data_IF_745449476649
#
_entry.id   IF_745449476649
#
_cell.length_a   1.000
_cell.length_b   1.000
_cell.length_c   1.000
_cell.angle_alpha   90.00
_cell.angle_beta   90.00
_cell.angle_gamma   90.00
#
_symmetry.space_group_name_H-M   'P 1'
#
loop_
_entity.id
_entity.type
_entity.pdbx_description
1 polymer ?
#
# COMPACT_ATOMS: atom_id res chain seq x y z
N UNK A 1 46.96 40.37 1.11
CA UNK A 1 45.84 39.30 1.59
C UNK A 1 45.95 38.15 0.38
N UNK A 2 46.42 36.99 0.62
CA UNK A 2 46.81 35.71 -0.26
C UNK A 2 45.35 34.43 -0.16
N UNK A 3 44.57 34.87 -0.90
CA UNK A 3 43.75 34.35 -0.87
C UNK A 3 44.09 33.01 -1.71
N UNK A 4 44.19 32.33 -0.95
CA UNK A 4 43.96 30.64 -1.64
C UNK A 4 43.10 30.42 -2.21
N UNK A 5 43.15 29.79 -3.50
CA UNK A 5 42.31 29.20 -4.06
C UNK A 5 42.32 27.61 -4.23
N UNK A 6 41.10 26.97 -3.68
CA UNK A 6 40.99 26.00 -3.99
C UNK A 6 41.66 24.91 -4.96
N UNK A 7 43.29 24.40 -4.95
CA UNK A 7 43.26 23.27 -6.25
C UNK A 7 41.97 22.12 -5.87
N UNK A 8 40.86 21.89 -6.73
CA UNK A 8 40.05 20.99 -6.51
C UNK A 8 40.51 19.79 -7.24
N UNK A 9 41.64 19.00 -6.36
CA UNK A 9 42.40 18.04 -7.16
C UNK A 9 41.55 17.05 -8.11
N UNK A 10 41.78 15.93 -9.00
CA UNK A 10 40.60 15.04 -9.26
C UNK A 10 40.47 13.96 -7.94
N UNK A 11 40.90 13.42 -6.86
CA UNK A 11 40.63 13.09 -6.06
C UNK A 11 39.72 13.71 -5.20
N UNK A 12 38.88 14.40 -5.52
CA UNK A 12 38.58 15.51 -4.85
C UNK A 12 36.48 15.06 -5.20
N UNK A 13 36.54 15.31 -6.54
CA UNK A 13 35.43 14.62 -7.36
C UNK A 13 35.19 13.77 -7.47
N UNK A 14 35.84 12.44 -7.25
CA UNK A 14 35.78 11.17 -6.75
C UNK A 14 35.46 10.94 -5.44
N UNK A 15 35.66 11.94 -4.42
CA UNK A 15 35.30 11.65 -3.01
C UNK A 15 33.48 12.13 -2.82
N UNK A 16 33.29 13.32 -3.47
CA UNK A 16 31.86 14.21 -3.99
C UNK A 16 31.46 12.37 -4.50
N UNK A 17 31.82 11.84 -5.36
CA UNK A 17 30.60 10.60 -6.68
C UNK A 17 30.39 9.39 -5.60
N UNK A 18 31.83 9.15 -4.64
CA UNK A 18 31.36 8.42 -3.45
C UNK A 18 30.37 8.31 -2.44
N UNK A 19 30.98 9.50 -1.69
CA UNK A 19 29.55 10.14 -0.81
C UNK A 19 28.23 10.42 -1.58
N UNK A 20 28.56 10.99 -2.88
CA UNK A 20 26.97 10.85 -3.36
C UNK A 20 26.10 9.25 -4.02
N UNK A 21 26.99 8.46 -4.05
CA UNK A 21 26.72 7.10 -4.11
C UNK A 21 26.35 6.23 -2.65
N UNK A 22 27.20 6.89 -1.65
CA UNK A 22 26.46 5.70 -0.37
C UNK A 22 25.37 6.80 -0.06
N UNK A 23 24.92 7.92 -0.03
CA UNK A 23 23.65 8.55 0.26
C UNK A 23 22.48 8.33 -0.71
N UNK A 24 22.78 7.78 -2.14
CA UNK A 24 21.81 7.64 -2.43
C UNK A 24 21.22 5.86 -2.51
N UNK A 25 22.87 5.03 -1.81
CA UNK A 25 22.12 3.78 -1.20
C UNK A 25 21.56 3.99 -0.38
N UNK A 26 21.98 4.75 0.64
CA UNK A 26 21.14 4.67 1.92
C UNK A 26 19.93 4.71 1.86
N UNK A 27 19.44 6.09 1.48
CA UNK A 27 18.09 6.13 1.05
C UNK A 27 17.44 5.04 0.31
N UNK A 28 17.95 4.43 -0.59
CA UNK A 28 17.21 3.23 -1.06
C UNK A 28 17.23 2.03 -0.44
N UNK A 29 18.61 2.10 0.50
CA UNK A 29 18.08 1.06 1.89
C UNK A 29 17.08 1.70 2.92
N UNK A 30 16.68 2.86 3.19
CA UNK A 30 15.74 2.96 4.16
C UNK A 30 14.68 2.77 3.34
N UNK A 31 14.39 3.37 2.35
CA UNK A 31 13.02 3.27 1.51
C UNK A 31 12.64 1.75 0.73
N UNK A 32 13.55 0.86 1.41
CA UNK A 32 13.27 -1.12 1.61
C UNK A 32 13.26 -1.52 2.63
N UNK A 33 13.49 -0.67 3.57
CA UNK A 33 13.99 -1.30 5.26
C UNK A 33 12.38 -1.97 5.33
N UNK A 34 12.28 -2.99 6.65
CA UNK A 34 11.18 -3.29 6.89
C UNK A 34 10.35 -2.25 7.83
N UNK A 35 9.95 -1.59 7.56
CA UNK A 35 8.84 -0.64 7.96
C UNK A 35 9.11 0.92 7.39
N UNK A 36 9.32 0.95 6.29
CA UNK A 36 9.49 2.03 5.39
C UNK A 36 7.64 1.78 4.42
N UNK A 37 7.65 3.33 3.99
CA UNK A 37 6.51 3.56 3.30
C UNK A 37 5.79 2.61 2.73
N UNK A 38 6.40 1.89 1.79
CA UNK A 38 6.16 0.87 1.21
C UNK A 38 5.43 -0.27 1.89
N UNK A 39 5.56 -1.22 3.09
CA UNK A 39 5.41 -1.91 3.55
C UNK A 39 3.73 -1.72 3.84
N UNK A 40 3.58 -0.73 3.76
CA UNK A 40 2.14 -0.12 4.56
C UNK A 40 0.97 -0.70 3.14
N UNK A 41 1.70 -0.34 2.44
CA UNK A 41 0.41 -0.91 1.31
C UNK A 41 0.60 -1.88 0.38
N UNK A 42 1.67 -3.28 1.16
CA UNK A 42 1.41 -4.59 0.91
C UNK A 42 0.22 -5.60 1.73
N UNK A 43 0.01 -4.65 3.25
CA UNK A 43 -1.04 -5.64 4.38
C UNK A 43 -1.78 -6.02 4.19
N UNK A 44 -2.43 -5.07 3.60
CA UNK A 44 -3.99 -4.45 3.37
C UNK A 44 -5.29 -5.60 2.64
N UNK A 45 -4.53 -5.45 1.18
CA UNK A 45 -4.42 -6.01 -0.11
C UNK A 45 -3.99 -7.88 0.03
N UNK A 46 -2.95 -8.03 0.59
CA UNK A 46 -2.28 -9.44 0.55
C UNK A 46 -3.19 -10.34 0.81
N UNK A 47 -4.22 -10.43 2.69
CA UNK A 47 -5.24 -11.43 2.70
C UNK A 47 -5.93 -11.38 1.59
N UNK A 48 -6.76 -9.95 1.22
CA UNK A 48 -7.76 -10.76 0.02
C UNK A 48 -7.47 -11.79 -0.56
N UNK A 49 -5.90 -10.42 -1.17
CA UNK A 49 -5.73 -11.49 -2.75
C UNK A 49 -5.10 -13.38 -2.27
N UNK A 50 -4.93 -13.34 -1.23
CA UNK A 50 -4.24 -14.74 -0.09
C UNK A 50 -5.67 -15.54 -0.23
N UNK A 51 -6.73 -15.13 0.11
CA UNK A 51 -7.94 -15.64 0.44
C UNK A 51 -8.77 -15.99 -0.84
N UNK A 52 -8.04 -14.94 -1.75
CA UNK A 52 -8.98 -15.18 -3.52
C UNK A 52 -7.83 -16.44 -3.98
N UNK A 53 -6.46 -16.74 -4.18
CA UNK A 53 -6.11 -17.10 -4.46
C UNK A 53 -6.01 -18.51 -4.23
N UNK A 54 -6.64 -19.09 -3.09
CA UNK A 54 -6.70 -20.28 -2.42
C UNK A 54 -7.93 -21.26 -3.27
N UNK A 55 -8.70 -20.48 -3.95
CA UNK A 55 -9.67 -20.91 -4.96
C UNK A 55 -9.01 -21.26 -6.08
N UNK A 56 -7.77 -20.88 -6.66
CA UNK A 56 -7.03 -20.90 -7.93
C UNK A 56 -5.96 -22.33 -7.28
N UNK A 57 -5.37 -22.22 -6.27
CA UNK A 57 -4.33 -23.06 -5.79
C UNK A 57 -4.67 -24.43 -5.52
N UNK A 58 -6.17 -24.73 -4.94
CA UNK A 58 -6.73 -25.40 -4.18
C UNK A 58 -7.62 -26.36 -5.15
N UNK A 59 -7.91 -25.79 -5.95
CA UNK A 59 -9.22 -26.45 -6.54
C UNK A 59 -9.49 -27.52 -7.05
N UNK A 60 -8.37 -28.46 -6.84
CA UNK A 60 -8.36 -29.72 -7.32
C UNK A 60 -8.65 -30.71 -5.68
N UNK A 61 -8.75 -30.45 -4.66
CA UNK A 61 -8.92 -30.24 -3.05
C UNK A 61 -10.45 -30.79 -2.01
N UNK A 62 -11.34 -30.12 -3.09
CA UNK A 62 -12.72 -29.97 -2.96
C UNK A 62 -12.93 -28.85 -1.89
N UNK A 63 -11.87 -28.56 -0.98
CA UNK A 63 -12.14 -27.51 -0.21
C UNK A 63 -12.76 -25.90 -0.75
N UNK A 64 -13.63 -25.72 -0.41
CA UNK A 64 -14.70 -24.44 -0.30
C UNK A 64 -13.53 -23.52 0.28
N UNK A 65 -13.05 -22.25 -0.49
CA UNK A 65 -12.59 -21.08 -0.16
C UNK A 65 -13.15 -20.15 1.18
N UNK A 66 -12.63 -19.95 2.23
CA UNK A 66 -12.87 -19.37 3.24
C UNK A 66 -14.00 -17.49 3.07
N UNK A 67 -15.10 -17.92 3.49
CA UNK A 67 -16.11 -16.61 3.08
C UNK A 67 -15.58 -15.30 3.73
N UNK A 68 -15.73 -14.45 2.45
CA UNK A 68 -15.33 -13.25 2.76
C UNK A 68 -16.52 -11.99 2.89
N UNK A 69 -16.42 -11.61 3.93
CA UNK A 69 -17.74 -10.87 4.21
C UNK A 69 -17.63 -9.49 3.66
N UNK A 70 -18.83 -8.59 3.35
CA UNK A 70 -18.84 -7.96 2.97
C UNK A 70 -18.68 -6.49 4.23
N UNK A 71 -17.46 -5.60 3.36
CA UNK A 71 -17.28 -4.15 4.39
C UNK A 71 -17.94 -3.06 3.52
N UNK A 72 -18.49 -1.83 4.64
CA UNK A 72 -18.66 -0.66 3.68
C UNK A 72 -17.76 0.12 3.35
N UNK A 73 -18.01 0.88 1.97
CA UNK A 73 -16.71 1.71 2.01
C UNK A 73 -17.01 2.78 2.63
N UNK A 74 -16.13 3.65 2.65
CA UNK A 74 -16.23 5.37 3.59
C UNK A 74 -17.62 6.00 2.46
N UNK A 75 -18.16 6.88 3.34
CA UNK A 75 -19.64 7.73 3.02
C UNK A 75 -18.91 7.96 2.00
N UNK A 76 -19.44 8.43 1.03
CA UNK A 76 -19.67 9.56 -0.07
C UNK A 76 -19.84 10.91 0.00
N UNK A 77 -19.13 12.00 -0.23
CA UNK A 77 -19.33 13.49 -0.30
C UNK A 77 -21.02 13.44 0.31
N UNK A 78 -21.37 14.21 1.17
CA UNK A 78 -22.49 14.90 1.26
C UNK A 78 -23.48 15.90 0.32
N UNK A 79 -24.46 15.56 -0.64
CA UNK A 79 -24.55 15.83 -1.79
C UNK A 79 -26.51 16.26 -1.71
N UNK A 80 -26.78 17.55 -1.19
CA UNK A 80 -27.81 17.54 -0.84
C UNK A 80 -28.55 16.96 0.12
N UNK A 81 -28.11 16.93 1.11
CA UNK A 81 -28.60 16.39 2.48
C UNK A 81 -28.41 14.88 2.83
N UNK A 82 -28.33 14.30 1.55
CA UNK A 82 -27.51 12.82 1.21
C UNK A 82 -26.62 12.22 1.61
N UNK A 83 -25.87 11.27 1.62
CA UNK A 83 -24.87 10.51 1.35
C UNK A 83 -25.25 8.97 1.16
N UNK A 84 -23.96 8.35 0.62
CA UNK A 84 -24.28 7.30 0.55
C UNK A 84 -23.32 6.47 0.26
N UNK A 85 -23.02 5.31 0.83
CA UNK A 85 -21.66 4.48 0.73
C UNK A 85 -21.94 2.85 -0.16
N UNK A 86 -21.22 2.13 -0.55
CA UNK A 86 -21.40 1.33 -0.99
C UNK A 86 -20.60 -0.25 -0.12
N UNK A 87 -21.15 -1.42 -0.47
CA UNK A 87 -20.85 -2.63 0.21
C UNK A 87 -19.50 -3.39 -0.87
N UNK A 88 -18.54 -3.02 -0.74
CA UNK A 88 -17.34 -3.02 -2.22
C UNK A 88 -16.32 -3.82 -1.52
N UNK A 89 -15.98 -2.09 -0.38
CA UNK A 89 -14.39 -2.51 0.47
C UNK A 89 -14.53 -3.54 1.82
N UNK A 90 -14.38 -4.65 1.27
CA UNK A 90 -14.21 -5.52 0.17
C UNK A 90 -16.14 -5.82 -0.02
N UNK A 91 -16.00 -6.77 -1.34
CA UNK A 91 -17.29 -7.05 -1.66
C UNK A 91 -17.53 -8.40 -1.11
N UNK A 92 -18.85 -8.87 -0.75
CA UNK A 92 -18.84 -10.52 -0.23
C UNK A 92 -19.14 -11.33 -1.36
N UNK A 93 -17.82 -12.43 -0.81
CA UNK A 93 -18.08 -13.58 -1.61
C UNK A 93 -17.58 -14.84 -1.10
N UNK A 94 -17.47 -16.01 -1.60
CA UNK A 94 -17.45 -17.60 -1.10
C UNK A 94 -18.39 -17.91 -0.26
N UNK A 95 -19.82 -17.22 -0.03
CA UNK A 95 -20.85 -17.61 0.84
C UNK A 95 -20.71 -16.19 2.32
N UNK A 96 -19.76 -15.31 2.35
CA UNK A 96 -19.63 -14.71 3.01
C UNK A 96 -21.14 -13.87 3.41
N UNK A 97 -21.31 -12.73 4.33
CA UNK A 97 -22.37 -12.19 4.59
C UNK A 97 -22.47 -10.85 4.20
N UNK A 98 -23.63 -10.31 3.52
CA UNK A 98 -23.87 -8.55 2.92
C UNK A 98 -23.78 -7.49 4.18
N UNK A 99 -23.38 -6.88 3.74
CA UNK A 99 -23.09 -5.45 4.60
C UNK A 99 -24.53 -5.24 5.58
N UNK A 100 -24.35 -5.15 6.86
CA UNK A 100 -25.96 -5.10 7.37
C UNK A 100 -25.43 -2.85 7.46
N UNK A 101 -26.97 -2.51 7.34
CA UNK A 101 -27.71 -1.15 8.18
C UNK A 101 -27.25 -0.68 6.58
N UNK A 102 -28.00 0.55 6.79
CA UNK A 102 -28.29 1.38 5.01
C UNK A 102 -27.28 1.64 4.39
N UNK A 103 -27.24 2.01 3.27
CA UNK A 103 -26.46 2.10 2.37
C UNK A 103 -26.79 3.90 2.21
N UNK A 104 -27.53 4.10 2.38
CA UNK A 104 -28.12 6.05 2.15
C UNK A 104 -28.30 6.63 3.34
N UNK A 105 -27.92 7.46 3.89
CA UNK A 105 -28.37 8.37 4.85
C UNK A 105 -28.73 10.14 4.85
N UNK A 106 -29.03 10.65 5.90
CA UNK A 106 -28.92 12.24 5.88
C UNK A 106 -27.56 12.50 6.43
N UNK A 107 -27.02 13.58 5.76
CA UNK A 107 -26.06 14.00 6.46
C UNK A 107 -26.13 15.52 6.40
#
# INVERSE_FOLDING_TARGET
MKTSIPSTSRGQAALEYLLLCGLVAFVVFLAFSPGGFLSQVQVTSQDYFDKVAQVIVNSDQGAQPAPINGAWCPWAACTDGIQFRTCECPSPAFGGNPCSGASRQNC
#
